data_IF_590160585614
#
_entry.id   IF_590160585614
#
_cell.length_a   1.000
_cell.length_b   1.000
_cell.length_c   1.000
_cell.angle_alpha   90.00
_cell.angle_beta   90.00
_cell.angle_gamma   90.00
#
_symmetry.space_group_name_H-M   'P 1'
#
loop_
_entity.id
_entity.type
_entity.pdbx_description
1 polymer ?
#
# COMPACT_ATOMS: atom_id res chain seq x y z
N UNK A 1 10.13 37.48 -11.76
CA UNK A 1 8.68 37.05 -11.57
C UNK A 1 8.53 35.82 -11.22
N UNK A 2 9.55 34.62 -11.48
CA UNK A 2 8.79 33.34 -11.39
C UNK A 2 9.42 32.04 -9.70
N UNK A 3 9.77 33.56 -8.78
CA UNK A 3 10.57 33.13 -7.56
C UNK A 3 9.65 33.15 -6.64
N UNK A 4 8.57 34.06 -6.74
CA UNK A 4 8.30 34.13 -5.56
C UNK A 4 6.54 33.31 -5.59
N UNK A 5 5.83 32.62 -6.52
CA UNK A 5 4.86 31.56 -6.36
C UNK A 5 5.32 30.33 -5.97
N UNK A 6 6.57 30.24 -6.45
CA UNK A 6 7.43 28.69 -5.88
C UNK A 6 7.29 28.55 -4.30
N UNK A 7 8.08 29.50 -3.80
CA UNK A 7 7.86 29.59 -2.58
C UNK A 7 6.89 29.73 -1.61
N UNK A 8 5.67 30.22 -2.12
CA UNK A 8 4.34 30.71 -1.40
C UNK A 8 3.85 28.97 -1.52
N UNK A 9 3.90 28.05 -2.94
CA UNK A 9 3.08 27.28 -2.71
C UNK A 9 3.96 25.68 -2.12
N UNK A 10 4.75 25.78 -1.80
CA UNK A 10 5.99 25.12 -0.93
C UNK A 10 5.45 25.13 0.44
N UNK A 11 5.12 26.57 0.83
CA UNK A 11 5.12 27.10 2.32
C UNK A 11 3.32 26.95 2.50
N UNK A 12 2.26 26.48 1.20
CA UNK A 12 0.97 26.07 1.95
C UNK A 12 1.13 24.34 1.93
N UNK A 13 1.70 23.50 0.73
CA UNK A 13 2.22 22.07 0.90
C UNK A 13 2.50 21.54 2.55
N UNK A 14 3.65 22.39 2.40
CA UNK A 14 4.70 21.82 3.79
C UNK A 14 3.45 21.97 5.07
N UNK A 15 2.45 23.28 5.66
CA UNK A 15 1.71 23.77 6.70
C UNK A 15 0.96 22.10 6.20
N UNK A 16 0.15 22.26 5.19
CA UNK A 16 -1.01 21.10 5.13
C UNK A 16 -0.45 19.75 5.76
N UNK A 17 0.87 18.83 4.71
CA UNK A 17 1.49 18.16 5.41
C UNK A 17 2.09 18.06 7.19
N UNK A 18 2.62 19.06 7.63
CA UNK A 18 2.26 18.99 8.90
C UNK A 18 1.56 19.30 9.30
N UNK A 19 0.45 19.75 8.95
CA UNK A 19 -1.05 19.46 10.08
C UNK A 19 -1.65 18.54 10.33
N UNK A 20 -1.47 17.44 8.89
CA UNK A 20 -1.72 15.92 8.68
C UNK A 20 -0.82 15.17 9.51
N UNK A 21 0.61 15.15 9.57
CA UNK A 21 0.93 14.34 10.69
C UNK A 21 0.79 14.66 12.02
N UNK A 22 0.67 15.83 12.30
CA UNK A 22 0.07 16.56 13.58
C UNK A 22 -1.01 15.53 13.88
N UNK A 23 -2.07 15.53 12.92
CA UNK A 23 -3.27 14.53 13.39
C UNK A 23 -3.41 13.37 13.22
N UNK A 24 -2.80 12.86 12.62
CA UNK A 24 -2.01 11.02 12.61
C UNK A 24 -1.48 11.28 14.34
N UNK A 25 -0.34 11.86 14.11
CA UNK A 25 0.31 11.67 15.40
C UNK A 25 -0.97 11.80 16.58
N UNK A 26 -1.23 12.83 16.55
CA UNK A 26 -2.98 12.39 17.19
C UNK A 26 -3.12 11.24 17.80
N UNK A 27 -3.64 10.72 16.62
CA UNK A 27 -4.83 9.35 16.52
C UNK A 27 -3.74 8.60 17.08
N UNK A 28 -2.63 8.15 16.33
CA UNK A 28 -1.76 7.51 17.03
C UNK A 28 -1.20 7.19 18.66
N UNK A 29 -1.71 8.62 18.96
CA UNK A 29 -1.36 8.86 20.72
C UNK A 29 -2.52 8.41 21.43
N UNK A 30 -3.64 8.93 21.01
CA UNK A 30 -5.29 8.49 21.49
C UNK A 30 -5.40 6.83 21.11
N UNK A 31 -5.05 6.05 20.07
CA UNK A 31 -5.73 4.88 20.09
C UNK A 31 -4.45 4.12 21.13
N UNK A 32 -3.29 4.07 21.12
CA UNK A 32 -1.80 4.07 22.25
C UNK A 32 -2.28 3.98 23.53
N UNK A 33 -3.34 4.85 23.52
CA UNK A 33 -4.21 4.96 25.16
C UNK A 33 -5.49 3.99 25.57
N UNK A 34 -5.81 4.05 24.41
CA UNK A 34 -6.91 2.79 24.69
C UNK A 34 -6.47 1.00 23.97
N UNK A 35 -5.12 0.59 23.36
CA UNK A 35 -4.76 -0.23 23.09
C UNK A 35 -3.32 -0.55 23.56
N UNK A 36 -2.79 -1.55 24.19
CA UNK A 36 -1.50 -1.37 23.83
C UNK A 36 -0.60 -1.04 22.98
N UNK A 37 0.70 -0.34 22.58
CA UNK A 37 1.18 -0.16 21.58
C UNK A 37 1.91 -1.46 20.69
N UNK A 38 1.60 -2.22 20.94
CA UNK A 38 1.48 -3.28 20.28
C UNK A 38 0.26 -4.10 19.49
N UNK A 39 -0.61 -3.39 20.16
CA UNK A 39 -1.93 -4.10 19.68
C UNK A 39 -2.75 -2.78 18.58
N UNK A 40 -1.51 -1.73 18.47
CA UNK A 40 -2.79 -0.74 17.72
C UNK A 40 -2.56 -1.34 16.11
N UNK A 41 -3.62 -1.32 15.93
CA UNK A 41 -4.10 -1.47 14.39
C UNK A 41 -3.40 -0.96 13.24
N UNK A 42 -3.03 0.71 13.26
CA UNK A 42 -2.33 1.15 12.24
C UNK A 42 -0.92 0.93 12.11
N UNK A 43 -0.55 0.03 13.44
CA UNK A 43 0.87 -0.26 12.89
C UNK A 43 1.41 -1.50 12.07
N UNK A 44 0.23 -1.94 11.63
CA UNK A 44 0.12 -3.49 10.75
C UNK A 44 -0.84 -3.33 10.27
N UNK A 45 -1.10 -1.81 9.27
CA UNK A 45 -1.49 -1.66 7.69
C UNK A 45 -1.12 -2.73 6.97
N UNK A 46 0.01 -2.82 6.57
CA UNK A 46 1.20 -3.68 5.47
C UNK A 46 0.33 -5.12 5.49
N UNK A 47 0.51 -5.46 7.09
CA UNK A 47 0.21 -7.17 7.13
C UNK A 47 -1.44 -7.33 7.19
N UNK A 48 -2.21 -6.41 7.19
CA UNK A 48 -3.63 -6.35 7.11
C UNK A 48 -4.23 -6.65 5.72
N UNK A 49 -3.02 -5.84 4.69
CA UNK A 49 -3.41 -6.12 3.44
C UNK A 49 -2.93 -7.69 2.99
N UNK A 50 -1.64 -8.03 3.65
CA UNK A 50 -1.01 -9.28 3.34
C UNK A 50 -2.13 -10.16 3.90
N UNK A 51 -3.15 -10.16 4.67
CA UNK A 51 -3.68 -11.18 5.50
C UNK A 51 -5.15 -11.15 4.21
N UNK A 52 -5.51 -10.24 3.68
CA UNK A 52 -7.04 -10.06 2.79
C UNK A 52 -6.17 -10.62 1.56
N UNK A 53 -4.82 -10.41 1.15
CA UNK A 53 -4.52 -10.67 -0.08
C UNK A 53 -4.48 -12.68 0.21
N UNK A 54 -3.81 -13.06 0.85
CA UNK A 54 -4.30 -14.95 1.58
C UNK A 54 -5.43 -15.28 1.56
N UNK A 55 -6.62 -14.04 2.25
CA UNK A 55 -7.98 -14.43 2.25
C UNK A 55 -8.65 -14.90 0.90
N UNK A 56 -8.08 -13.40 -0.49
CA UNK A 56 -8.36 -13.60 -1.56
C UNK A 56 -7.90 -14.76 -2.15
N UNK A 57 -6.52 -15.25 -2.29
CA UNK A 57 -6.08 -16.29 -2.87
C UNK A 57 -6.60 -17.89 -2.32
N UNK A 58 -7.01 -18.07 -1.07
CA UNK A 58 -7.37 -19.16 -0.55
C UNK A 58 -8.60 -19.28 -1.15
N UNK A 59 -9.26 -18.31 -1.31
CA UNK A 59 -11.16 -18.27 -1.35
C UNK A 59 -10.95 -18.29 -2.91
N UNK A 60 -10.17 -17.73 -3.53
CA UNK A 60 -10.15 -17.75 -5.27
C UNK A 60 -9.93 -19.11 -5.75
N UNK A 61 -8.79 -19.99 -5.13
CA UNK A 61 -8.41 -21.14 -5.27
C UNK A 61 -9.89 -22.11 -5.55
N UNK A 62 -10.63 -21.78 -4.39
CA UNK A 62 -11.83 -22.40 -4.10
C UNK A 62 -12.96 -21.91 -5.38
N UNK A 63 -13.07 -20.83 -5.56
CA UNK A 63 -13.89 -20.75 -6.83
C UNK A 63 -13.68 -20.76 -8.18
N UNK A 64 -12.22 -21.13 -8.34
CA UNK A 64 -11.59 -22.00 -9.69
C UNK A 64 -11.64 -22.68 -9.42
N UNK A 65 -12.10 -23.84 -8.76
CA UNK A 65 -12.29 -25.34 -8.98
C UNK A 65 -13.57 -25.52 -10.16
N UNK A 66 -14.70 -24.48 -9.45
CA UNK A 66 -16.27 -24.32 -10.45
C UNK A 66 -16.70 -23.57 -11.18
N UNK A 67 -15.21 -22.35 -11.21
CA UNK A 67 -15.51 -21.79 -12.54
C UNK A 67 -15.58 -22.21 -14.17
N UNK A 68 -16.28 -21.59 -14.99
CA UNK A 68 -16.20 -22.15 -16.47
C UNK A 68 -15.75 -21.14 -17.00
N UNK A 69 -14.85 -20.53 -17.72
CA UNK A 69 -14.56 -19.48 -18.66
C UNK A 69 -15.15 -19.47 -20.00
N UNK A 70 -16.82 -19.67 -20.16
CA UNK A 70 -17.37 -19.25 -21.95
C UNK A 70 -18.02 -18.53 -21.34
N UNK A 71 -18.73 -17.70 -22.54
CA UNK A 71 -19.52 -16.32 -22.37
C UNK A 71 -21.07 -17.16 -22.57
N UNK A 72 -21.44 -18.52 -22.57
CA UNK A 72 -22.50 -19.41 -22.27
C UNK A 72 -22.72 -20.15 -20.96
N UNK A 73 -21.53 -20.10 -19.88
CA UNK A 73 -21.82 -20.70 -19.02
C UNK A 73 -21.09 -20.02 -17.70
N UNK A 74 -20.25 -19.21 -18.20
CA UNK A 74 -19.74 -18.40 -16.84
C UNK A 74 -20.44 -17.91 -15.53
N UNK A 75 -22.03 -17.31 -15.99
CA UNK A 75 -22.21 -16.55 -15.10
C UNK A 75 -23.10 -17.76 -14.68
N UNK A 76 -23.98 -18.93 -15.29
CA UNK A 76 -24.43 -19.66 -14.55
C UNK A 76 -23.65 -20.98 -13.45
N UNK A 77 -22.41 -20.36 -14.35
CA UNK A 77 -21.18 -21.33 -13.18
C UNK A 77 -21.17 -20.92 -12.24
N UNK A 78 -21.50 -19.68 -11.65
CA UNK A 78 -21.26 -18.69 -10.46
C UNK A 78 -22.43 -18.81 -10.21
N UNK A 79 -24.01 -18.60 -10.46
CA UNK A 79 -25.14 -19.28 -10.14
C UNK A 79 -24.75 -20.79 -9.28
N UNK A 80 -24.58 -21.39 -9.74
CA UNK A 80 -24.24 -23.18 -9.67
C UNK A 80 -23.58 -22.89 -7.89
N UNK A 81 -22.53 -22.35 -8.13
CA UNK A 81 -21.47 -21.94 -7.10
C UNK A 81 -21.97 -21.28 -5.76
N UNK A 82 -22.76 -20.57 -5.94
CA UNK A 82 -23.23 -19.18 -5.17
C UNK A 82 -24.82 -20.39 -4.97
N UNK A 83 -25.56 -20.78 -5.02
CA UNK A 83 -26.94 -21.92 -4.64
C UNK A 83 -26.27 -23.22 -4.37
N UNK A 84 -25.40 -23.87 -4.96
CA UNK A 84 -26.01 -25.50 -5.22
C UNK A 84 -24.61 -26.19 -4.37
N UNK A 85 -23.46 -25.34 -4.16
CA UNK A 85 -22.12 -25.80 -3.77
C UNK A 85 -22.69 -25.63 -2.22
N UNK A 86 -21.99 -26.05 -1.20
CA UNK A 86 -22.44 -25.70 0.25
C UNK A 86 -21.10 -24.62 0.75
N UNK A 87 -22.19 -23.86 1.23
CA UNK A 87 -21.48 -22.33 1.80
C UNK A 87 -20.43 -21.88 0.44
N UNK A 88 -20.84 -22.26 -0.49
CA UNK A 88 -20.04 -21.28 -2.11
C UNK A 88 -20.78 -19.66 -2.08
N UNK A 89 -21.70 -19.77 -1.79
CA UNK A 89 -22.42 -18.24 -1.68
C UNK A 89 -21.44 -17.58 -0.62
N UNK A 90 -21.06 -18.00 0.49
CA UNK A 90 -20.64 -17.23 1.72
C UNK A 90 -18.84 -17.32 1.34
N UNK A 91 -18.21 -18.39 0.80
CA UNK A 91 -17.00 -18.08 0.28
C UNK A 91 -16.84 -17.24 -0.95
N UNK A 92 -17.72 -16.89 -2.09
CA UNK A 92 -17.95 -15.74 -2.71
C UNK A 92 -17.66 -14.09 -2.29
N UNK A 93 -18.76 -14.22 -0.77
CA UNK A 93 -19.05 -13.23 -0.29
C UNK A 93 -17.73 -12.93 0.32
N UNK A 94 -16.71 -13.78 1.27
CA UNK A 94 -15.63 -13.50 1.30
C UNK A 94 -14.76 -13.39 -0.02
N UNK A 95 -14.60 -13.47 -0.86
CA UNK A 95 -13.81 -13.29 -1.82
C UNK A 95 -13.75 -11.82 -2.16
N UNK A 96 -15.21 -11.85 -2.34
CA UNK A 96 -15.73 -10.23 -2.96
C UNK A 96 -15.24 -8.96 -1.44
N UNK A 97 -15.81 -9.20 -0.25
CA UNK A 97 -15.25 -8.42 0.60
C UNK A 97 -14.08 -8.63 1.13
N UNK A 98 -13.50 -9.38 1.17
CA UNK A 98 -12.08 -9.45 0.99
C UNK A 98 -10.97 -8.25 0.13
N UNK A 99 -12.07 -8.25 -0.84
CA UNK A 99 -10.76 -6.95 -1.91
C UNK A 99 -11.10 -5.94 -1.78
N UNK A 100 -12.46 -5.98 -0.95
CA UNK A 100 -12.69 -4.61 -0.43
C UNK A 100 -11.60 -3.97 0.53
N UNK A 101 -11.33 -5.64 1.40
CA UNK A 101 -10.32 -5.27 2.73
C UNK A 101 -9.01 -4.70 1.95
N UNK A 102 -8.79 -5.57 1.20
CA UNK A 102 -7.40 -5.59 0.46
C UNK A 102 -7.06 -3.98 0.20
N UNK A 103 -7.93 -3.28 -0.62
CA UNK A 103 -7.44 -1.98 -1.21
C UNK A 103 -7.78 -0.82 0.13
N UNK A 104 -8.66 -1.23 1.20
CA UNK A 104 -8.08 0.10 1.86
C UNK A 104 -7.54 -0.77 2.41
N UNK A 105 -6.81 -1.82 3.38
CA UNK A 105 -5.55 -1.88 3.71
C UNK A 105 -4.34 -1.22 3.06
N UNK A 106 -4.35 -1.30 1.68
CA UNK A 106 -3.52 -0.80 0.79
C UNK A 106 -3.35 0.47 0.79
N UNK A 107 -4.63 1.52 0.86
CA UNK A 107 -4.88 3.02 1.05
C UNK A 107 -4.09 3.16 2.40
N UNK A 108 -4.82 2.59 3.32
CA UNK A 108 -4.24 3.27 4.86
C UNK A 108 -2.57 2.91 5.17
N UNK A 109 -2.33 1.89 4.16
CA UNK A 109 -0.63 1.80 3.99
C UNK A 109 0.07 2.71 3.23
N UNK A 110 -0.88 2.99 2.48
CA UNK A 110 -0.15 4.20 1.61
C UNK A 110 -0.39 5.48 1.89
N UNK A 111 -1.01 5.68 2.84
CA UNK A 111 -1.41 7.35 3.33
C UNK A 111 -0.10 7.46 4.60
N UNK A 112 -0.55 6.26 5.42
CA UNK A 112 0.37 6.23 6.28
C UNK A 112 2.07 6.35 6.25
N UNK A 113 2.39 5.95 5.80
CA UNK A 113 3.85 5.95 4.75
C UNK A 113 4.13 7.56 4.22
N UNK A 114 2.79 7.99 3.49
CA UNK A 114 3.01 9.40 3.01
C UNK A 114 3.27 10.07 4.08
N UNK A 115 1.82 10.47 5.31
CA UNK A 115 2.02 11.31 5.90
C UNK A 115 3.35 11.54 7.18
N UNK A 116 3.34 10.01 7.37
CA UNK A 116 4.92 10.41 8.18
C UNK A 116 6.68 10.19 7.91
N UNK A 117 5.93 10.84 6.19
CA UNK A 117 7.90 11.22 5.61
C UNK A 117 8.37 9.79 5.28
N UNK A 118 7.57 8.20 5.60
CA UNK A 118 8.05 6.89 5.59
C UNK A 118 8.61 6.16 3.86
N UNK A 119 9.45 7.67 3.26
CA UNK A 119 9.23 7.17 1.71
C UNK A 119 10.57 7.69 1.37
N UNK A 120 11.25 8.94 2.25
CA UNK A 120 12.19 9.61 1.92
C UNK A 120 13.40 8.53 1.71
N UNK A 121 14.65 8.99 1.04
CA UNK A 121 16.01 8.65 1.39
C UNK A 121 15.86 7.06 1.00
N UNK A 122 16.09 6.30 2.26
CA UNK A 122 16.51 5.30 2.40
C UNK A 122 15.34 3.87 2.41
N UNK A 123 13.80 4.73 1.91
CA UNK A 123 12.77 4.32 1.44
C UNK A 123 12.10 4.66 0.87
N UNK A 124 12.68 5.04 -0.36
CA UNK A 124 12.35 5.42 -1.50
C UNK A 124 11.81 4.03 -2.71
N UNK A 125 12.83 3.05 -2.30
CA UNK A 125 12.68 2.11 -2.76
C UNK A 125 11.63 1.25 -2.55
N UNK A 126 11.16 0.85 -1.18
CA UNK A 126 9.69 0.24 -0.90
C UNK A 126 8.66 0.73 -0.94
N UNK A 127 8.76 2.56 -1.62
CA UNK A 127 7.61 3.22 -1.89
C UNK A 127 7.48 2.88 -3.05
N UNK A 128 8.47 2.62 -4.15
CA UNK A 128 8.21 2.56 -5.67
C UNK A 128 7.22 1.34 -5.86
N UNK A 129 7.76 0.04 -5.09
CA UNK A 129 7.57 -0.69 -5.56
C UNK A 129 5.85 -0.70 -5.40
N UNK A 130 5.87 -0.06 -3.76
CA UNK A 130 4.81 -0.42 -3.31
C UNK A 130 3.34 0.38 -4.54
N UNK A 131 4.10 1.44 -4.85
CA UNK A 131 3.40 2.00 -6.54
C UNK A 131 2.79 0.67 -7.16
N UNK A 132 3.75 0.06 -7.52
CA UNK A 132 3.54 -1.31 -8.50
C UNK A 132 2.76 -2.39 -7.91
N UNK A 133 2.82 -2.42 -6.43
CA UNK A 133 1.76 -3.12 -6.24
C UNK A 133 0.37 -2.67 -6.04
N UNK A 134 -0.29 -1.61 -5.99
CA UNK A 134 -1.35 -0.83 -6.23
C UNK A 134 -1.87 -1.03 -7.75
N UNK A 135 -0.65 -0.36 -8.41
CA UNK A 135 -1.30 -0.89 -9.82
C UNK A 135 -1.92 -2.17 -10.01
N UNK A 136 -1.16 -2.86 -9.94
CA UNK A 136 -1.79 -4.94 -9.89
C UNK A 136 -2.99 -4.82 -9.03
N UNK A 137 -2.42 -4.84 -8.01
CA UNK A 137 -4.14 -4.56 -7.01
C UNK A 137 -5.13 -3.80 -7.59
N UNK A 138 -5.35 -2.87 -8.03
CA UNK A 138 -6.66 -2.29 -9.08
C UNK A 138 -6.75 -2.87 -10.89
N UNK A 139 -5.92 -3.47 -11.14
CA UNK A 139 -5.68 -4.50 -12.41
C UNK A 139 -6.46 -5.70 -11.96
N UNK A 140 -6.25 -6.69 -11.15
CA UNK A 140 -7.03 -7.63 -10.21
C UNK A 140 -8.43 -7.37 -10.04
N UNK A 141 -8.49 -6.69 -9.53
CA UNK A 141 -10.00 -6.18 -9.22
C UNK A 141 -10.64 -5.77 -10.19
N UNK A 142 -10.08 -5.24 -11.28
CA UNK A 142 -11.36 -5.12 -12.27
C UNK A 142 -11.70 -6.03 -12.93
N UNK A 143 -10.23 -6.89 -13.99
CA UNK A 143 -10.33 -8.57 -13.96
C UNK A 143 -11.37 -9.30 -13.27
N UNK A 144 -11.57 -9.37 -11.41
CA UNK A 144 -11.94 -9.80 -11.29
C UNK A 144 -13.82 -9.84 -11.63
N UNK A 145 -14.07 -8.42 -11.68
CA UNK A 145 -15.66 -8.30 -11.42
C UNK A 145 -16.19 -8.78 -13.35
N UNK A 146 -14.79 -8.66 -14.22
CA UNK A 146 -15.19 -9.06 -16.10
C UNK A 146 -15.54 -10.48 -15.59
N UNK A 147 -15.10 -11.40 -14.65
CA UNK A 147 -15.08 -12.77 -14.38
C UNK A 147 -16.54 -13.06 -14.23
N UNK A 148 -17.40 -12.75 -13.43
CA UNK A 148 -18.93 -12.63 -13.46
C UNK A 148 -19.74 -12.76 -14.80
N UNK A 149 -19.29 -12.34 -15.65
CA UNK A 149 -20.04 -12.37 -17.22
C UNK A 149 -22.22 -11.93 -17.22
N UNK A 150 -21.74 -11.03 -15.76
CA UNK A 150 -23.57 -10.36 -15.57
C UNK A 150 -23.31 -9.08 -16.54
N UNK A 151 -24.57 -8.19 -16.46
CA UNK A 151 -24.87 -6.91 -17.67
C UNK A 151 -23.72 -5.89 -17.05
N UNK A 152 -23.32 -6.18 -15.68
CA UNK A 152 -22.44 -5.21 -15.59
C UNK A 152 -20.72 -5.56 -15.74
N UNK A 153 -20.24 -6.95 -15.81
CA UNK A 153 -19.23 -6.89 -16.10
C UNK A 153 -19.27 -6.45 -17.85
N UNK A 154 -20.32 -6.24 -18.80
CA UNK A 154 -20.66 -6.38 -19.72
C UNK A 154 -19.95 -5.00 -20.10
N UNK A 155 -20.74 -4.11 -19.38
CA UNK A 155 -20.80 -2.66 -19.85
C UNK A 155 -19.11 -2.09 -18.75
N UNK A 156 -18.45 -3.39 -18.13
CA UNK A 156 -16.91 -2.78 -17.42
C UNK A 156 -16.47 -3.09 -18.76
N UNK A 157 -16.32 -3.87 -19.48
CA UNK A 157 -15.63 -4.80 -20.54
C UNK A 157 -15.22 -3.43 -21.62
N UNK A 158 -16.82 -3.27 -22.01
CA UNK A 158 -16.28 -2.00 -22.94
C UNK A 158 -15.76 -0.67 -22.47
N UNK A 159 -16.17 -0.25 -21.48
CA UNK A 159 -15.40 1.20 -21.24
C UNK A 159 -13.90 0.78 -20.71
N UNK A 160 -13.28 -0.52 -20.55
CA UNK A 160 -11.85 -0.87 -20.47
C UNK A 160 -11.67 -0.69 -21.73
N UNK A 161 -12.20 -1.54 -22.97
CA UNK A 161 -11.76 -1.64 -24.14
C UNK A 161 -11.94 -0.15 -24.53
N UNK A 162 -12.88 1.22 -24.27
CA UNK A 162 -12.94 2.41 -24.63
C UNK A 162 -11.02 2.98 -24.00
N UNK A 163 -11.05 3.08 -22.50
CA UNK A 163 -9.28 3.16 -22.30
C UNK A 163 -8.81 2.49 -22.75
N UNK A 164 -8.16 1.64 -23.33
CA UNK A 164 -7.11 1.09 -23.82
C UNK A 164 -6.98 1.10 -25.09
N UNK A 165 -8.23 1.59 -25.68
CA UNK A 165 -8.12 2.45 -27.08
C UNK A 165 -7.90 3.78 -27.69
N UNK A 166 -7.75 4.64 -26.24
CA UNK A 166 -7.52 5.79 -26.24
C UNK A 166 -5.71 5.91 -25.75
N UNK A 167 -5.12 4.90 -25.46
CA UNK A 167 -4.00 5.01 -25.11
C UNK A 167 -2.90 5.26 -26.88
N UNK A 168 -1.91 6.26 -26.81
CA UNK A 168 -1.11 6.54 -28.14
C UNK A 168 -0.68 5.44 -28.59
N UNK A 169 0.07 4.78 -29.59
CA UNK A 169 0.81 3.71 -30.52
C UNK A 169 0.11 2.66 -29.66
N UNK A 170 -0.21 2.17 -28.61
CA UNK A 170 -0.52 0.75 -28.05
C UNK A 170 -1.50 0.51 -27.88
N UNK A 171 -3.14 1.43 -28.07
CA UNK A 171 -4.46 0.84 -27.83
C UNK A 171 -4.49 0.21 -28.59
N UNK A 172 -4.70 -0.10 -29.57
CA UNK A 172 -5.06 -1.06 -30.97
C UNK A 172 -4.44 -2.45 -30.20
N UNK A 173 -3.29 -2.86 -30.44
CA UNK A 173 -2.40 -3.78 -29.31
C UNK A 173 -3.09 -4.45 -28.46
N UNK A 174 -3.01 -3.54 -27.18
CA UNK A 174 -3.64 -3.59 -26.11
C UNK A 174 -5.15 -4.65 -25.77
N UNK A 175 -6.10 -4.01 -26.83
CA UNK A 175 -7.24 -4.13 -26.97
C UNK A 175 -7.30 -5.51 -27.61
N UNK A 176 -6.85 -5.60 -29.05
CA UNK A 176 -6.03 -7.02 -29.48
C UNK A 176 -5.57 -8.18 -28.80
N UNK A 177 -4.61 -7.76 -27.69
CA UNK A 177 -4.55 -8.39 -26.69
C UNK A 177 -5.50 -9.20 -25.58
N UNK A 178 -6.14 -8.53 -25.21
CA UNK A 178 -7.45 -8.18 -24.12
C UNK A 178 -8.77 -9.29 -24.51
N UNK A 179 -9.13 -8.90 -25.73
CA UNK A 179 -9.98 -9.99 -26.75
C UNK A 179 -9.65 -10.97 -27.52
N UNK A 180 -8.26 -11.13 -28.28
CA UNK A 180 -7.58 -12.09 -28.57
C UNK A 180 -9.05 -12.15 -30.42
N UNK A 181 -9.89 -11.14 -30.80
CA UNK A 181 -10.40 -11.17 -31.47
C UNK A 181 -10.97 -9.46 -32.44
N UNK A 182 -11.79 -9.53 -33.11
CA UNK A 182 -12.23 -8.41 -33.49
C UNK A 182 -13.62 -7.77 -32.61
N UNK A 183 -13.84 -8.87 -31.67
CA UNK A 183 -14.92 -8.84 -30.49
C UNK A 183 -14.71 -9.53 -29.41
N UNK A 184 -15.70 -9.38 -28.26
CA UNK A 184 -15.86 -10.49 -27.60
C UNK A 184 -16.53 -12.00 -27.55
N UNK A 185 -15.12 -13.10 -27.38
CA UNK A 185 -15.62 -14.12 -27.92
C UNK A 185 -15.14 -14.94 -26.47
N UNK A 186 -15.93 -16.22 -26.14
CA UNK A 186 -15.30 -17.65 -25.60
C UNK A 186 -13.96 -17.28 -24.93
N UNK A 187 -12.95 -16.66 -25.69
CA UNK A 187 -11.22 -16.93 -26.27
C UNK A 187 -11.03 -15.43 -25.41
N UNK A 188 -11.95 -14.66 -25.43
CA UNK A 188 -11.72 -13.52 -24.61
C UNK A 188 -12.05 -13.70 -22.81
N UNK A 189 -13.35 -14.72 -22.75
CA UNK A 189 -13.38 -14.84 -20.85
C UNK A 189 -12.21 -15.39 -20.59
N UNK A 190 -11.81 -16.49 -21.60
CA UNK A 190 -10.41 -17.54 -20.97
C UNK A 190 -8.71 -16.34 -21.03
N UNK A 191 -8.74 -15.42 -21.45
CA UNK A 191 -8.04 -14.84 -21.36
C UNK A 191 -7.79 -13.56 -19.90
N UNK A 192 -8.97 -12.96 -19.64
CA UNK A 192 -9.84 -12.57 -18.37
C UNK A 192 -9.50 -13.08 -17.53
N UNK A 193 -9.44 -14.38 -17.40
CA UNK A 193 -9.32 -15.50 -16.25
C UNK A 193 -8.02 -15.43 -15.95
N UNK A 194 -7.00 -15.71 -17.08
CA UNK A 194 -5.46 -15.77 -17.22
C UNK A 194 -5.14 -14.45 -16.22
N UNK A 195 -5.87 -13.47 -17.28
CA UNK A 195 -5.33 -12.42 -16.85
C UNK A 195 -5.67 -11.66 -15.39
N UNK A 196 -6.68 -12.31 -14.80
CA UNK A 196 -6.55 -12.21 -13.30
C UNK A 196 -6.05 -13.17 -12.31
N UNK A 197 -6.18 -14.23 -12.48
CA UNK A 197 -5.46 -14.92 -12.19
C UNK A 197 -3.69 -15.31 -11.76
N UNK A 198 -3.41 -14.91 -12.96
CA UNK A 198 -1.40 -14.51 -13.16
C UNK A 198 -1.10 -13.32 -12.39
N UNK A 199 -1.55 -12.20 -12.74
CA UNK A 199 -1.11 -11.15 -11.58
C UNK A 199 -1.62 -11.43 -10.62
N UNK A 200 -2.55 -11.54 -10.15
CA UNK A 200 -3.02 -12.17 -8.77
C UNK A 200 -1.74 -13.17 -7.64
N UNK A 201 -1.41 -14.14 -8.80
CA UNK A 201 -0.26 -14.85 -8.08
C UNK A 201 0.66 -13.83 -8.16
N UNK A 202 1.48 -13.38 -9.02
CA UNK A 202 2.46 -12.40 -9.11
C UNK A 202 2.52 -11.55 -8.09
N UNK A 203 1.35 -10.69 -7.57
CA UNK A 203 1.40 -10.18 -6.73
C UNK A 203 1.96 -10.51 -5.27
N UNK A 204 2.31 -11.60 -4.82
CA UNK A 204 3.03 -12.33 -3.83
C UNK A 204 4.65 -12.46 -4.49
N UNK A 205 4.83 -12.31 -5.24
CA UNK A 205 6.12 -12.12 -5.53
C UNK A 205 6.61 -10.87 -6.02
N UNK A 206 6.28 -10.08 -6.48
CA UNK A 206 6.23 -8.57 -6.09
C UNK A 206 6.19 -7.96 -4.35
N UNK A 207 5.15 -9.05 -3.55
CA UNK A 207 4.83 -8.60 -2.17
C UNK A 207 6.58 -9.07 -1.31
N UNK A 208 6.86 -10.09 -1.61
CA UNK A 208 7.78 -10.59 -1.60
C UNK A 208 9.64 -9.86 -2.09
N UNK A 209 8.93 -9.43 -3.47
CA UNK A 209 10.22 -8.15 -3.60
C UNK A 209 10.13 -6.94 -2.89
N UNK A 210 8.67 -6.44 -2.52
CA UNK A 210 8.61 -5.37 -1.63
C UNK A 210 9.00 -5.94 -0.20
N UNK A 211 9.18 -6.65 0.56
CA UNK A 211 9.46 -7.26 1.66
C UNK A 211 11.18 -7.48 2.03
N UNK A 212 11.71 -7.88 0.83
CA UNK A 212 13.30 -7.89 0.30
C UNK A 212 14.00 -6.13 0.89
N UNK A 213 13.08 -5.39 0.59
CA UNK A 213 13.50 -3.66 0.42
C UNK A 213 13.49 -3.58 1.67
N UNK A 214 12.76 -3.93 3.04
CA UNK A 214 12.24 -3.87 4.26
C UNK A 214 13.08 -4.48 5.06
N UNK A 215 13.31 -3.95 6.28
CA UNK A 215 14.18 -4.21 7.27
C UNK A 215 13.03 -4.95 8.34
N UNK A 216 12.97 -6.35 9.25
CA UNK A 216 11.86 -6.46 9.99
C UNK A 216 10.24 -6.34 9.72
N UNK A 217 9.73 -6.05 8.53
CA UNK A 217 8.86 -6.26 7.79
C UNK A 217 7.53 -6.57 9.37
N UNK A 218 6.49 -5.70 9.48
CA UNK A 218 5.33 -6.98 10.47
C UNK A 218 4.39 -7.57 9.15
N UNK A 219 4.52 -8.61 9.02
CA UNK A 219 4.25 -9.46 7.72
C UNK A 219 2.49 -9.55 8.43
N UNK A 220 2.69 -10.07 9.78
CA UNK A 220 1.36 -10.59 9.88
C UNK A 220 1.06 -9.82 11.47
N UNK A 221 -0.62 -9.28 11.19
CA UNK A 221 -1.09 -8.57 12.21
C UNK A 221 -1.39 -9.78 13.52
N UNK A 222 -1.41 -9.04 14.66
CA UNK A 222 -1.62 -9.64 16.02
C UNK A 222 -2.72 -10.60 15.64
N UNK A 223 -3.16 -12.29 16.08
CA UNK A 223 -3.85 -12.68 16.26
C UNK A 223 -5.36 -12.26 16.46
N UNK A 224 -5.67 -10.99 17.48
CA UNK A 224 -7.36 -10.60 17.48
C UNK A 224 -7.54 -9.36 16.35
N UNK A 225 -6.61 -8.78 15.78
CA UNK A 225 -7.01 -7.27 14.70
C UNK A 225 -7.26 -9.42 13.27
N UNK A 226 -6.79 -10.02 13.32
CA UNK A 226 -6.80 -11.62 12.34
C UNK A 226 -8.13 -11.72 12.11
N UNK A 227 -8.17 -12.35 14.10
CA UNK A 227 -9.86 -12.88 13.79
C UNK A 227 -10.74 -11.92 13.68
N UNK A 228 -10.45 -10.67 13.99
CA UNK A 228 -11.82 -9.53 13.64
C UNK A 228 -11.78 -9.31 12.49
N UNK A 229 -10.69 -9.72 11.47
CA UNK A 229 -10.88 -8.71 10.05
C UNK A 229 -11.52 -9.89 9.28
N UNK A 230 -10.93 -11.14 9.23
CA UNK A 230 -11.85 -12.43 9.06
C UNK A 230 -12.59 -12.59 8.92
N UNK A 231 -13.29 -12.68 10.49
CA UNK A 231 -14.57 -12.71 11.47
C UNK A 231 -15.50 -11.62 10.75
N UNK A 232 -15.04 -10.05 10.74
CA UNK A 232 -15.77 -9.15 9.95
C UNK A 232 -15.97 -9.61 8.81
N UNK A 233 -15.59 -10.12 7.83
CA UNK A 233 -15.61 -10.41 6.42
C UNK A 233 -16.15 -11.55 6.20
N UNK A 234 -16.75 -12.74 6.80
CA UNK A 234 -17.50 -13.69 6.91
C UNK A 234 -18.73 -13.28 7.62
N UNK A 235 -18.89 -12.52 8.63
CA UNK A 235 -20.56 -11.98 8.85
C UNK A 235 -20.57 -10.59 7.82
N UNK A 236 -19.94 -10.18 6.69
CA UNK A 236 -20.31 -9.11 5.71
C UNK A 236 -20.82 -10.26 4.56
N UNK A 237 -20.00 -11.21 4.54
CA UNK A 237 -20.30 -11.92 3.50
C UNK A 237 -21.62 -13.21 3.69
N UNK A 238 -22.47 -13.52 4.96
CA UNK A 238 -23.56 -13.87 5.64
C UNK A 238 -24.27 -13.22 5.53
N UNK A 239 -24.21 -11.78 5.97
CA UNK A 239 -25.50 -10.94 6.23
C UNK A 239 -25.54 -9.81 5.06
N UNK A 240 -24.67 -9.88 4.31
CA UNK A 240 -25.09 -8.81 2.50
C UNK A 240 -24.39 -9.92 1.68
N UNK A 241 -25.45 -10.85 1.28
CA UNK A 241 -25.07 -11.31 -0.06
C UNK A 241 -24.61 -11.05 -1.18
N UNK A 242 -23.38 -11.25 -1.93
CA UNK A 242 -23.10 -10.18 -3.21
C UNK A 242 -24.52 -10.25 -4.20
N UNK A 243 -24.91 -11.47 -4.12
CA UNK A 243 -26.62 -11.83 -4.77
C UNK A 243 -27.57 -10.45 -4.59
N UNK A 244 -27.52 -10.00 -3.68
CA UNK A 244 -28.77 -8.48 -3.21
C UNK A 244 -28.86 -7.69 -4.58
N UNK A 245 -27.98 -7.45 -5.28
CA UNK A 245 -28.83 -7.01 -6.50
C UNK A 245 -29.14 -7.28 -7.79
N UNK A 246 -29.22 -8.75 -7.60
CA UNK A 246 -29.82 -9.32 -8.70
C UNK A 246 -29.73 -9.29 -10.32
N UNK A 247 -28.33 -8.57 -10.75
CA UNK A 247 -27.86 -8.28 -11.93
C UNK A 247 -28.37 -9.61 -12.99
N UNK A 248 -28.86 -9.74 -14.15
CA UNK A 248 -28.97 -10.63 -14.72
C UNK A 248 -27.92 -10.51 -15.77
N UNK A 249 -27.67 -11.92 -16.33
CA UNK A 249 -27.00 -12.60 -16.84
C UNK A 249 -26.56 -11.46 -18.16
N UNK A 250 -25.33 -11.23 -18.67
CA UNK A 250 -25.07 -10.29 -19.61
C UNK A 250 -25.87 -11.45 -21.45
N UNK A 251 -26.02 -10.04 -21.96
CA UNK A 251 -26.94 -10.65 -23.15
C UNK A 251 -26.09 -9.83 -24.62
N UNK A 252 -25.95 -10.26 -25.74
CA UNK A 252 -25.49 -9.54 -26.49
C UNK A 252 -26.40 -8.45 -27.20
N UNK A 253 -27.68 -8.70 -27.01
CA UNK A 253 -28.50 -7.39 -26.85
C UNK A 253 -28.77 -6.57 -26.19
N UNK A 254 -28.27 -6.94 -24.99
CA UNK A 254 -28.16 -5.98 -23.58
C UNK A 254 -27.45 -4.86 -24.12
N UNK A 255 -27.49 -3.85 -23.84
CA UNK A 255 -26.73 -2.31 -23.50
C UNK A 255 -27.17 -1.74 -22.44
N UNK A 256 -26.57 -2.53 -21.12
CA UNK A 256 -26.67 -1.73 -19.22
C UNK A 256 -25.84 -0.44 -19.40
N UNK A 257 -26.56 0.65 -19.71
CA UNK A 257 -26.44 2.02 -19.06
C UNK A 257 -26.17 2.21 -17.23
N UNK A 258 -26.57 1.68 -16.25
CA UNK A 258 -26.56 2.15 -14.97
C UNK A 258 -26.23 0.46 -14.60
N UNK A 259 -25.00 0.35 -13.27
CA UNK A 259 -25.04 -0.75 -12.01
C UNK A 259 -25.00 -0.16 -10.97
N UNK A 260 -24.95 -0.58 -10.10
CA UNK A 260 -23.96 -0.55 -8.60
C UNK A 260 -22.86 -0.41 -8.39
N UNK A 261 -22.44 0.24 -8.40
CA UNK A 261 -20.94 1.08 -8.87
C UNK A 261 -20.11 0.43 -7.85
N UNK A 262 -18.88 -0.29 -7.40
CA UNK A 262 -18.23 -0.45 -6.54
C UNK A 262 -17.20 0.58 -6.25
N UNK A 263 -16.90 1.05 -4.93
CA UNK A 263 -15.89 2.59 -4.74
C UNK A 263 -14.67 2.35 -5.06
N UNK A 264 -14.19 1.00 -4.71
CA UNK A 264 -12.65 0.55 -4.86
C UNK A 264 -12.36 0.74 -6.21
N UNK A 265 -13.21 -0.34 -6.71
CA UNK A 265 -12.55 -0.73 -8.02
C UNK A 265 -13.04 -0.28 -9.20
N UNK A 266 -14.40 0.06 -9.13
CA UNK A 266 -14.92 1.20 -10.47
C UNK A 266 -14.61 2.51 -10.16
N UNK A 267 -14.39 3.16 -9.52
CA UNK A 267 -13.79 4.79 -9.22
C UNK A 267 -13.05 5.21 -10.34
N UNK A 268 -12.04 4.71 -11.24
CA UNK A 268 -12.16 5.08 -12.76
C UNK A 268 -12.73 5.25 -13.65
N UNK A 269 -13.98 4.49 -13.43
CA UNK A 269 -15.19 4.58 -14.76
C UNK A 269 -15.75 5.18 -14.29
N UNK A 270 -16.24 6.08 -13.00
CA UNK A 270 -17.55 6.61 -12.43
C UNK A 270 -16.99 8.31 -13.20
N UNK A 271 -15.11 8.56 -13.11
CA UNK A 271 -14.72 9.39 -13.83
C UNK A 271 -14.98 9.58 -15.34
N UNK A 272 -15.32 8.42 -16.23
CA UNK A 272 -15.61 8.73 -17.39
C UNK A 272 -16.73 9.00 -17.64
N UNK A 273 -17.84 9.49 -16.79
CA UNK A 273 -19.11 10.10 -16.58
C UNK A 273 -19.05 11.85 -16.88
N UNK A 274 -17.35 11.83 -16.33
CA UNK A 274 -17.13 13.43 -16.16
C UNK A 274 -16.07 13.82 -17.18
N UNK A 275 -15.06 13.13 -17.57
CA UNK A 275 -13.99 13.11 -18.72
C UNK A 275 -14.13 11.89 -19.71
N UNK A 276 -13.58 12.28 -21.41
CA UNK A 276 -13.79 11.07 -21.53
C UNK A 276 -12.41 9.89 -21.15
N UNK A 277 -12.57 9.16 -22.02
CA UNK A 277 -11.67 7.63 -22.20
C UNK A 277 -10.19 8.07 -22.24
N UNK A 278 -9.86 9.33 -22.75
CA UNK A 278 -8.41 9.50 -22.60
C UNK A 278 -8.07 10.34 -21.41
N UNK A 279 -8.82 10.82 -21.39
CA UNK A 279 -8.93 12.13 -19.86
C UNK A 279 -8.49 11.12 -18.61
N UNK A 280 -9.14 10.30 -18.71
CA UNK A 280 -9.34 9.30 -17.52
C UNK A 280 -8.04 8.68 -17.33
N UNK A 281 -7.12 7.82 -18.46
CA UNK A 281 -6.21 7.27 -18.51
C UNK A 281 -5.13 8.43 -17.84
N UNK A 282 -4.99 9.69 -18.75
CA UNK A 282 -3.98 10.20 -18.52
C UNK A 282 -4.37 10.78 -16.94
N UNK A 283 -5.26 11.21 -16.58
CA UNK A 283 -5.68 11.23 -14.83
C UNK A 283 -4.73 9.75 -14.29
N UNK A 284 -5.13 8.52 -14.20
CA UNK A 284 -4.15 7.40 -13.62
C UNK A 284 -2.83 7.38 -14.04
N UNK A 285 -2.38 7.79 -15.46
CA UNK A 285 -0.55 8.12 -15.61
C UNK A 285 -0.27 9.07 -14.65
N UNK A 286 -1.15 10.17 -14.61
CA UNK A 286 -0.43 11.68 -13.67
C UNK A 286 -0.48 10.87 -12.37
N UNK A 287 -1.18 10.67 -11.87
CA UNK A 287 -1.75 9.95 -10.70
C UNK A 287 -0.30 8.81 -10.35
N UNK A 288 -0.20 7.68 -11.00
CA UNK A 288 1.34 6.53 -10.88
C UNK A 288 2.77 7.25 -11.11
N UNK A 289 2.65 8.24 -12.02
CA UNK A 289 3.59 8.74 -12.09
C UNK A 289 4.10 9.75 -10.84
N UNK A 290 2.62 10.63 -10.85
CA UNK A 290 2.97 11.56 -9.71
C UNK A 290 3.65 10.70 -8.24
N UNK A 291 2.51 9.75 -8.31
CA UNK A 291 3.19 9.11 -6.67
C UNK A 291 4.59 8.44 -6.70
N UNK A 292 5.02 7.73 -8.11
CA UNK A 292 6.38 7.83 -8.27
C UNK A 292 7.41 8.75 -7.91
N UNK A 293 6.90 9.81 -8.62
CA UNK A 293 7.84 11.21 -8.02
C UNK A 293 7.84 11.67 -6.90
N UNK A 294 6.55 11.25 -5.71
CA UNK A 294 6.59 11.78 -4.54
C UNK A 294 8.22 11.74 -3.68
N UNK A 295 9.18 10.89 -3.99
CA UNK A 295 9.97 10.89 -2.88
C UNK A 295 11.00 11.52 -3.50
N UNK A 296 11.17 12.05 -5.07
CA UNK A 296 12.10 12.95 -5.77
C UNK A 296 11.44 14.59 -5.40
N UNK A 297 10.32 15.06 -5.35
CA UNK A 297 9.56 16.15 -5.46
C UNK A 297 9.25 16.97 -3.91
N UNK A 298 9.38 16.21 -2.75
CA UNK A 298 8.75 16.19 -1.76
C UNK A 298 10.14 16.35 -0.84
N UNK A 299 11.25 16.26 -1.43
CA UNK A 299 12.69 16.72 -1.07
C UNK A 299 12.50 18.21 -0.29
N UNK A 300 12.12 18.25 1.22
CA UNK A 300 12.22 19.69 1.59
C UNK A 300 13.77 20.15 1.52
N UNK A 301 15.23 19.75 1.12
CA UNK A 301 16.34 19.45 1.60
C UNK A 301 17.00 19.18 -0.02
N UNK A 302 17.63 20.26 -0.45
CA UNK A 302 18.34 19.87 -1.77
C UNK A 302 19.40 18.99 -1.35
N UNK A 303 20.08 18.08 -2.06
CA UNK A 303 21.54 17.31 -2.18
C UNK A 303 22.52 18.57 -1.42
N UNK A 304 22.37 19.70 -2.02
CA UNK A 304 23.62 20.69 -1.73
C UNK A 304 23.49 21.30 -0.53
N UNK A 305 21.77 21.31 0.54
CA UNK A 305 21.83 21.93 1.36
C UNK A 305 21.71 20.73 2.31
N UNK A 306 21.82 19.44 2.08
CA UNK A 306 22.23 18.53 2.99
C UNK A 306 23.56 17.98 3.21
N UNK A 307 24.61 19.04 2.80
CA UNK A 307 25.88 18.45 2.43
C UNK A 307 25.86 17.31 2.83
N UNK A 308 25.78 16.81 1.32
CA UNK A 308 26.80 15.19 1.13
C UNK A 308 26.64 14.37 2.40
N UNK A 309 25.74 13.66 2.55
CA UNK A 309 25.82 12.46 4.07
C UNK A 309 27.20 11.81 4.13
N UNK A 310 28.00 12.62 4.70
CA UNK A 310 29.20 12.62 4.94
C UNK A 310 29.08 12.86 6.62
N UNK A 311 28.09 13.06 6.88
CA UNK A 311 28.14 13.21 8.56
C UNK A 311 28.95 12.51 9.70
N UNK A 312 29.45 10.92 8.84
CA UNK A 312 30.25 10.38 9.63
C UNK A 312 29.24 9.12 10.00
N UNK A 313 29.99 7.95 10.13
CA UNK A 313 29.27 6.69 10.65
C UNK A 313 28.47 6.70 11.63
N UNK A 314 27.13 6.54 11.71
CA UNK A 314 26.57 6.71 13.57
C UNK A 314 27.21 6.27 14.16
N UNK A 315 27.72 6.74 15.56
CA UNK A 315 28.02 6.24 16.95
C UNK A 315 27.07 6.10 18.21
N UNK A 316 27.32 5.58 19.09
CA UNK A 316 26.84 5.08 20.15
C UNK A 316 27.09 5.64 20.98
N UNK A 317 26.09 6.44 22.03
CA UNK A 317 27.19 7.34 22.96
C UNK A 317 26.50 5.78 24.49
N UNK A 318 27.55 5.44 24.54
CA UNK A 318 27.42 4.61 25.29
C UNK A 318 26.55 4.31 26.92
N UNK A 319 27.05 5.72 27.38
CA UNK A 319 26.02 6.09 28.57
C UNK A 319 24.83 6.24 28.82
N UNK A 320 24.29 6.80 27.32
CA UNK A 320 22.69 7.21 27.14
C UNK A 320 22.04 5.54 26.64
N UNK A 321 22.58 5.03 25.85
CA UNK A 321 21.80 3.44 25.59
C UNK A 321 21.58 2.76 26.56
N UNK A 322 19.91 2.76 26.47
CA UNK A 322 18.97 1.85 27.14
C UNK A 322 18.98 0.57 26.61
N UNK A 323 19.32 0.04 25.43
CA UNK A 323 19.53 -1.25 25.03
C UNK A 323 17.74 -1.97 24.48
N UNK A 324 16.82 -0.20 24.58
CA UNK A 324 15.61 -0.77 24.08
C UNK A 324 15.26 -1.02 22.58
N UNK A 325 16.48 -1.28 21.80
CA UNK A 325 16.40 -1.61 20.53
C UNK A 325 15.54 -1.50 19.48
N UNK A 326 14.99 -0.03 19.64
CA UNK A 326 14.26 0.58 19.02
C UNK A 326 14.91 0.65 17.36
N UNK A 327 16.35 1.92 17.46
CA UNK A 327 17.14 1.80 16.82
C UNK A 327 17.75 0.45 15.44
N UNK A 328 17.45 -0.36 16.56
CA UNK A 328 17.88 -1.93 15.48
C UNK A 328 16.60 -1.88 14.47
N UNK A 329 15.59 -1.92 15.06
CA UNK A 329 14.67 -2.31 14.11
C UNK A 329 13.95 -0.91 13.12
N UNK A 330 14.07 0.43 13.20
CA UNK A 330 13.88 1.30 12.88
C UNK A 330 15.10 1.41 11.61
N UNK A 331 16.60 1.03 11.96
CA UNK A 331 17.81 1.10 10.77
C UNK A 331 17.09 0.47 9.66
N UNK A 332 17.00 0.64 8.31
CA UNK A 332 17.27 -0.22 6.96
C UNK A 332 17.99 -0.59 6.26
N UNK A 333 19.00 -0.37 7.03
CA UNK A 333 20.86 -1.08 6.26
C UNK A 333 21.56 -2.53 6.91
N UNK A 334 20.89 -2.64 8.17
CA UNK A 334 21.16 -3.86 9.01
C UNK A 334 22.96 -3.02 9.74
N UNK A 335 22.74 -1.86 10.17
CA UNK A 335 23.66 -1.13 10.27
C UNK A 335 24.08 -0.85 11.90
N UNK A 336 22.65 -1.27 12.06
CA UNK A 336 22.73 -1.51 13.99
C UNK A 336 22.45 -2.89 14.19
N UNK A 337 23.35 -3.70 15.32
CA UNK A 337 22.72 -4.36 15.55
C UNK A 337 22.81 -4.58 17.56
N UNK A 338 22.49 -5.44 18.14
CA UNK A 338 22.18 -5.36 19.40
C UNK A 338 22.98 -6.38 20.15
N UNK A 339 24.59 -6.46 20.98
CA UNK A 339 25.17 -7.32 21.88
C UNK A 339 25.25 -6.87 23.40
N UNK A 340 25.04 -7.94 23.88
CA UNK A 340 25.29 -7.94 25.49
C UNK A 340 25.93 -6.96 26.28
N UNK A 341 25.21 -6.19 27.17
CA UNK A 341 26.08 -5.33 27.34
C UNK A 341 27.18 -5.27 28.14
N UNK A 342 28.00 -4.97 28.33
CA UNK A 342 29.59 -5.05 28.97
C UNK A 342 29.57 -4.46 30.04
N UNK A 343 28.32 -3.24 30.85
CA UNK A 343 28.05 -3.07 32.05
C UNK A 343 26.92 -1.59 31.71
N UNK A 344 26.71 -1.37 33.10
CA UNK A 344 25.78 -0.61 33.62
C UNK A 344 25.70 1.10 32.43
N UNK A 345 24.61 1.44 32.51
CA UNK A 345 24.85 2.61 31.61
C UNK A 345 24.65 3.64 32.22
N UNK A 346 25.19 5.13 32.43
CA UNK A 346 25.34 6.08 32.67
C UNK A 346 24.22 6.67 33.38
N UNK A 347 22.92 6.73 32.57
CA UNK A 347 21.99 7.73 32.84
C UNK A 347 20.83 6.26 33.65
N UNK A 348 19.87 7.07 34.39
CA UNK A 348 18.80 6.41 34.80
C UNK A 348 18.25 5.46 34.07
N UNK A 349 17.80 5.86 33.50
CA UNK A 349 17.12 5.13 32.43
C UNK A 349 18.17 3.58 31.09
N UNK A 350 19.49 3.81 31.63
CA UNK A 350 20.46 2.87 31.13
C UNK A 350 20.44 1.96 32.27
N UNK A 351 20.57 2.42 33.29
CA UNK A 351 21.32 1.82 34.67
C UNK A 351 20.96 0.45 34.57
N UNK A 352 19.73 -0.15 34.24
CA UNK A 352 19.41 -1.42 33.72
C UNK A 352 19.80 -2.49 32.69
N UNK A 353 20.37 -1.87 31.63
CA UNK A 353 20.64 -2.93 30.26
C UNK A 353 20.61 -3.84 30.22
N UNK A 354 20.35 -4.56 29.44
CA UNK A 354 21.04 -6.28 29.37
C UNK A 354 21.54 -5.96 27.97
N UNK A 355 21.52 -4.91 26.74
CA UNK A 355 21.74 -4.85 25.56
C UNK A 355 22.49 -3.49 25.30
N UNK A 356 23.49 -3.52 24.42
CA UNK A 356 23.93 -2.36 23.92
C UNK A 356 23.77 -2.17 21.99
N UNK A 357 23.54 -1.11 21.62
CA UNK A 357 23.84 -0.76 20.41
C UNK A 357 25.16 -0.94 19.93
N UNK A 358 25.26 -1.51 18.83
CA UNK A 358 26.39 -1.54 17.85
C UNK A 358 26.39 -0.92 16.21
N UNK A 359 27.01 -0.46 15.69
CA UNK A 359 26.87 0.29 14.52
C UNK A 359 28.16 -0.60 13.62
N UNK A 360 27.69 -0.93 12.99
CA UNK A 360 28.49 -1.71 11.35
C UNK A 360 28.36 -0.74 10.18
N UNK A 361 29.66 -0.13 10.12
CA UNK A 361 30.32 0.86 9.89
C UNK A 361 30.28 0.66 8.04
N UNK A 362 30.27 -0.76 7.80
CA UNK A 362 30.26 -1.34 6.23
C UNK A 362 28.90 -1.10 5.78
N UNK A 363 27.75 -1.14 7.14
CA UNK A 363 26.53 -0.83 6.24
C UNK A 363 25.79 0.56 7.00
N UNK A 364 26.11 0.83 7.46
CA UNK A 364 26.11 2.44 7.53
C UNK A 364 26.06 3.80 6.60
N UNK A 365 24.76 3.74 5.90
CA UNK A 365 24.42 5.18 4.72
C UNK A 365 24.50 6.12 5.45
N UNK A 366 24.64 6.39 6.88
CA UNK A 366 24.61 7.90 7.02
C UNK A 366 22.96 8.58 7.17
N UNK A 367 22.11 8.00 7.17
CA UNK A 367 20.88 8.36 7.12
C UNK A 367 20.53 8.93 7.65
N UNK A 368 20.67 8.63 9.55
CA UNK A 368 20.51 9.76 10.61
C UNK A 368 18.76 8.79 11.00
N UNK A 369 18.49 8.17 10.46
CA UNK A 369 16.92 7.56 10.67
C UNK A 369 17.03 6.80 12.57
N UNK A 370 18.20 6.39 12.86
CA UNK A 370 18.62 5.38 14.21
C UNK A 370 18.37 6.32 14.87
N UNK A 371 18.93 8.26 14.99
CA UNK A 371 18.99 9.24 16.00
C UNK A 371 17.82 9.40 16.18
N UNK A 372 17.01 9.93 15.47
CA UNK A 372 15.57 9.77 15.28
C UNK A 372 14.80 8.79 15.93
N UNK A 373 14.81 8.07 16.06
CA UNK A 373 14.12 6.47 16.42
C UNK A 373 14.91 6.60 17.99
N UNK A 374 15.98 7.10 18.46
CA UNK A 374 16.26 6.67 19.74
C UNK A 374 15.83 8.30 20.45
N UNK A 375 14.82 7.67 21.52
CA UNK A 375 14.08 8.55 22.52
C UNK A 375 15.11 9.21 23.60
N UNK A 376 16.42 8.58 23.69
CA UNK A 376 17.41 8.56 24.71
C UNK A 376 18.27 8.83 24.48
N UNK A 377 18.53 9.34 23.30
CA UNK A 377 19.53 10.22 22.30
C UNK A 377 21.19 9.51 22.68
N UNK A 378 20.99 8.45 22.45
CA UNK A 378 22.42 7.32 22.70
C UNK A 378 22.65 7.41 21.01
N UNK A 379 22.54 7.60 20.27
CA UNK A 379 22.90 7.59 18.57
C UNK A 379 23.29 9.11 18.26
N UNK A 380 24.30 9.65 17.68
CA UNK A 380 24.85 10.77 17.29
C UNK A 380 25.23 10.81 15.76
N UNK A 381 25.43 11.55 15.02
CA UNK A 381 26.27 11.52 13.39
C UNK A 381 27.24 12.31 14.00
N UNK A 382 28.75 12.12 13.73
CA UNK A 382 30.33 12.84 13.79
C UNK A 382 29.51 14.18 13.59
N UNK A 383 29.24 14.67 12.78
CA UNK A 383 29.56 16.19 12.03
C UNK A 383 27.92 16.82 12.20
N UNK A 384 27.18 15.95 13.11
CA UNK A 384 25.50 16.65 13.12
C UNK A 384 25.46 16.31 14.36
N UNK A 385 26.21 16.51 15.49
CA UNK A 385 26.20 16.29 16.94
C UNK A 385 24.66 17.53 17.66
N UNK A 386 24.03 16.91 18.25
CA UNK A 386 22.80 17.04 18.61
C UNK A 386 23.04 18.69 19.38
N UNK A 387 24.16 19.01 20.06
CA UNK A 387 24.31 19.68 20.69
C UNK A 387 24.61 21.09 19.71
N UNK A 388 25.57 20.94 18.43
CA UNK A 388 25.40 21.81 17.72
C UNK A 388 24.32 22.36 16.62
N UNK A 389 23.27 21.36 16.42
CA UNK A 389 21.97 21.81 16.02
C UNK A 389 21.30 22.58 16.67
N UNK A 390 21.34 22.11 18.22
CA UNK A 390 20.59 22.64 19.27
C UNK A 390 20.87 24.30 19.63
N UNK A 391 21.98 24.61 18.89
CA UNK A 391 22.71 26.21 18.98
C UNK A 391 22.68 26.68 17.61
N UNK A 392 22.36 26.39 16.70
CA UNK A 392 21.79 26.77 15.28
C UNK A 392 20.24 26.55 15.56
N UNK A 393 19.94 26.18 15.80
CA UNK A 393 17.72 26.36 16.08
C UNK A 393 18.29 27.50 17.00
N UNK A 394 18.54 27.85 18.49
CA UNK A 394 18.66 28.45 19.07
C UNK A 394 19.37 29.73 19.25
N UNK A 395 19.89 30.55 18.14
CA UNK A 395 20.77 31.33 17.25
C UNK A 395 19.33 31.67 16.44
N UNK A 396 19.20 30.59 15.40
CA UNK A 396 17.67 30.68 14.51
C UNK A 396 16.45 31.31 15.21
N UNK A 397 16.15 31.09 16.17
CA UNK A 397 15.37 31.41 16.86
C UNK A 397 15.39 32.64 17.55
N UNK A 398 17.05 33.52 18.05
CA UNK A 398 16.91 35.08 18.40
C UNK A 398 17.15 35.90 17.50
N UNK A 399 17.22 35.31 15.72
CA UNK A 399 17.03 36.51 14.78
C UNK A 399 15.45 36.60 13.99
#
# INVERSE_FOLDING_TARGET
>A
MSSATTDQATGRYARSMTALLRGTLRLDVWINRVYPTDFNPLYYTGGLSNLFLLTLVLSGIFLFFYYEASLGSAFASIQYLTERVPYGGVIRGVHRYAADGFIVGILLHLFRNWFTDRYLFARDNPWISGMFLLLFAGFVGVTGYQLVWDERAQLLTTLVVAMLYSIPAAGQGLVHLLLGGVGVSDTTLVRLLYLHIGPASALYAFLWWHYLRLRHPKIWPPGVWTLFCVGLVFLLAGLIPVTRDAIPPSSPAARPTHFPMDVFFMLPFWFMNILPAGGVVALLVLLFVGGLAIPYLSRRETPAQMEVRHAGVAQVVDGNCTGCELCYYDCPYNAIVMVPSPGRGLTKAAANRTLLAVVIESRCVECGICIGACPFEALELPKLMERDVLNQVSLAMQT
#
